data_IF_462839321872
#
_entry.id   IF_462839321872
#
_cell.length_a   1.000
_cell.length_b   1.000
_cell.length_c   1.000
_cell.angle_alpha   90.00
_cell.angle_beta   90.00
_cell.angle_gamma   90.00
#
_symmetry.space_group_name_H-M   'P 1'
#
loop_
_entity.id
_entity.type
_entity.pdbx_description
1 polymer ?
#
# COMPACT_ATOMS: atom_id res chain seq x y z
N UNK A 1 -36.16 -26.73 23.48
CA UNK A 1 -35.78 -27.05 24.22
C UNK A 1 -33.91 -26.15 24.01
N UNK A 2 -33.73 -24.92 24.37
CA UNK A 2 -34.42 -24.09 25.64
C UNK A 2 -33.46 -22.68 25.32
N UNK A 3 -34.32 -21.49 25.83
CA UNK A 3 -33.81 -20.52 25.90
C UNK A 3 -32.85 -20.56 27.11
N UNK A 4 -32.07 -18.66 26.66
CA UNK A 4 -31.34 -18.23 27.78
C UNK A 4 -30.10 -18.75 28.33
N UNK A 5 -29.18 -17.91 28.66
CA UNK A 5 -28.76 -16.85 29.52
C UNK A 5 -27.45 -16.02 29.05
N UNK A 6 -27.59 -14.68 28.55
CA UNK A 6 -26.99 -13.79 29.10
C UNK A 6 -25.86 -13.36 30.28
N UNK A 7 -24.55 -13.69 30.07
CA UNK A 7 -23.61 -13.65 31.62
C UNK A 7 -22.60 -13.81 30.41
N UNK A 8 -21.78 -13.12 29.28
CA UNK A 8 -20.54 -12.85 30.12
C UNK A 8 -19.94 -11.42 29.53
N UNK A 9 -21.05 -10.68 28.81
CA UNK A 9 -20.49 -9.56 28.68
C UNK A 9 -20.20 -8.17 29.89
N UNK A 10 -19.60 -8.72 30.76
CA UNK A 10 -19.35 -7.77 31.84
C UNK A 10 -17.78 -8.72 32.11
N UNK A 11 -16.81 -8.44 31.62
CA UNK A 11 -15.90 -8.06 32.01
C UNK A 11 -14.79 -7.75 31.28
N UNK A 12 -14.36 -6.82 30.31
CA UNK A 12 -13.67 -5.91 30.20
C UNK A 12 -12.39 -5.43 30.99
N UNK A 13 -13.00 -5.65 32.08
CA UNK A 13 -12.02 -4.94 33.07
C UNK A 13 -11.06 -6.52 34.18
N UNK A 14 -10.05 -6.39 33.24
CA UNK A 14 -9.03 -6.65 33.99
C UNK A 14 -7.37 -6.46 33.24
N UNK A 15 -7.67 -5.33 32.60
CA UNK A 15 -6.42 -4.67 32.57
C UNK A 15 -4.94 -4.42 33.73
N UNK A 16 -4.39 -5.94 33.56
CA UNK A 16 -3.22 -6.22 34.27
C UNK A 16 -2.35 -5.32 35.19
N UNK A 17 -2.16 -5.27 35.94
CA UNK A 17 -1.57 -4.04 36.90
C UNK A 17 -0.42 -4.02 36.34
N UNK A 18 0.75 -2.68 36.30
CA UNK A 18 2.01 -2.51 35.95
C UNK A 18 2.63 -3.28 36.80
N UNK A 19 3.64 -3.76 36.17
CA UNK A 19 5.36 -4.20 37.62
C UNK A 19 5.51 -3.12 38.26
N UNK A 20 6.14 -3.45 39.29
CA UNK A 20 6.21 -2.33 40.68
C UNK A 20 7.55 -1.59 39.60
N UNK A 21 7.55 -0.16 40.32
CA UNK A 21 8.84 1.01 39.77
C UNK A 21 9.62 0.30 40.95
N UNK A 22 10.87 -0.28 40.09
CA UNK A 22 12.31 -0.31 40.20
C UNK A 22 13.17 0.98 40.52
N UNK A 23 13.21 1.63 41.43
CA UNK A 23 13.88 2.76 41.84
C UNK A 23 16.03 2.56 42.07
N UNK A 24 15.71 3.73 40.66
CA UNK A 24 17.20 4.28 41.15
C UNK A 24 18.50 4.06 40.66
N UNK A 25 19.21 4.26 39.41
CA UNK A 25 20.60 4.29 39.70
C UNK A 25 20.43 4.94 38.06
N UNK A 26 21.28 5.80 38.26
CA UNK A 26 21.68 6.75 37.39
C UNK A 26 23.42 6.08 36.86
N UNK A 27 23.47 6.21 35.07
CA UNK A 27 24.42 6.39 34.53
C UNK A 27 24.79 6.58 32.70
N UNK A 28 24.76 7.56 32.51
CA UNK A 28 25.53 7.77 31.06
C UNK A 28 25.42 7.11 29.64
N UNK A 29 24.60 7.51 29.43
CA UNK A 29 23.89 7.53 27.42
C UNK A 29 25.29 7.93 27.27
N UNK A 30 26.21 7.53 26.59
CA UNK A 30 27.14 7.27 25.87
C UNK A 30 26.40 7.66 24.54
N UNK A 31 26.61 8.81 24.01
CA UNK A 31 26.01 9.32 22.46
C UNK A 31 26.26 8.92 21.50
N UNK A 32 25.72 7.84 21.05
CA UNK A 32 26.44 7.05 19.34
C UNK A 32 25.99 7.83 18.11
N UNK A 33 25.50 8.13 17.49
CA UNK A 33 25.07 8.39 15.80
C UNK A 33 24.96 9.63 15.82
N UNK A 34 23.96 10.91 15.06
CA UNK A 34 23.58 11.62 14.67
C UNK A 34 23.13 12.73 15.80
N UNK A 35 23.21 12.76 16.97
CA UNK A 35 22.68 12.90 18.61
C UNK A 35 24.06 13.81 18.85
N UNK A 36 25.36 14.04 17.91
CA UNK A 36 26.25 14.66 17.98
C UNK A 36 26.29 16.09 17.03
N UNK A 37 25.30 16.40 16.25
CA UNK A 37 24.91 17.23 15.86
C UNK A 37 24.06 18.22 16.32
N UNK A 38 23.39 17.63 17.13
CA UNK A 38 22.49 18.48 17.98
C UNK A 38 23.04 19.49 19.32
N UNK A 39 23.76 20.52 18.80
CA UNK A 39 24.21 21.21 20.05
C UNK A 39 23.10 21.79 20.94
N UNK A 40 22.72 21.28 21.74
CA UNK A 40 21.69 21.53 22.61
C UNK A 40 22.44 23.43 23.41
N UNK A 41 21.60 24.27 22.26
CA UNK A 41 21.32 25.55 22.96
C UNK A 41 21.02 25.55 24.60
N UNK A 42 21.83 25.48 25.64
CA UNK A 42 21.27 26.15 26.80
C UNK A 42 21.10 27.63 26.97
N UNK A 43 19.93 27.81 27.14
CA UNK A 43 20.13 29.26 26.76
C UNK A 43 18.06 29.71 27.20
N UNK A 44 17.49 29.60 27.69
CA UNK A 44 17.07 30.90 28.42
C UNK A 44 14.91 30.64 27.98
N UNK A 45 14.42 30.23 29.10
CA UNK A 45 12.62 30.30 29.84
C UNK A 45 12.09 29.81 28.63
N UNK A 46 11.25 29.03 29.24
CA UNK A 46 9.66 28.58 28.92
C UNK A 46 9.26 29.29 28.03
N UNK A 47 8.76 29.27 27.15
CA UNK A 47 8.01 30.67 26.24
C UNK A 47 7.15 29.15 25.94
N UNK A 48 5.66 29.67 26.78
CA UNK A 48 4.75 28.91 26.65
C UNK A 48 4.11 28.52 25.24
N UNK A 49 4.31 27.07 24.87
CA UNK A 49 3.55 26.44 23.91
C UNK A 49 2.39 26.87 23.38
N UNK A 50 2.46 27.70 22.53
CA UNK A 50 0.75 28.34 21.77
C UNK A 50 0.72 26.85 21.44
N UNK A 51 -0.63 26.83 21.83
CA UNK A 51 -1.31 25.87 21.03
C UNK A 51 -1.57 25.82 19.26
N UNK A 52 -0.73 24.82 18.94
CA UNK A 52 -0.72 24.43 17.22
C UNK A 52 -1.92 24.96 16.94
N UNK A 53 -2.34 25.55 15.89
CA UNK A 53 -3.99 26.11 15.13
C UNK A 53 -4.04 24.58 14.63
N UNK A 54 -5.56 24.36 15.08
CA UNK A 54 -6.57 22.80 14.75
C UNK A 54 -5.93 23.04 13.31
N UNK A 55 -5.43 21.56 12.79
CA UNK A 55 -5.47 21.45 11.58
C UNK A 55 -6.92 21.83 10.64
N UNK A 56 -6.24 22.82 9.66
CA UNK A 56 -7.38 23.40 9.14
C UNK A 56 -8.18 22.66 8.31
N UNK A 57 -9.97 22.85 8.52
CA UNK A 57 -10.82 21.74 8.04
C UNK A 57 -10.32 22.13 6.75
N UNK A 58 -10.37 21.57 5.78
CA UNK A 58 -9.97 20.99 4.47
C UNK A 58 -11.95 21.41 4.08
N UNK A 59 -12.20 22.24 3.35
CA UNK A 59 -13.17 22.15 1.89
C UNK A 59 -13.47 20.82 1.59
N UNK A 60 -14.24 20.09 1.36
CA UNK A 60 -14.45 19.08 0.81
C UNK A 60 -13.61 19.11 -0.70
N UNK A 61 -13.01 17.96 -1.08
CA UNK A 61 -12.55 18.16 -2.26
C UNK A 61 -13.88 18.56 -3.40
N UNK A 62 -13.56 18.84 -4.76
CA UNK A 62 -14.74 19.16 -5.50
C UNK A 62 -14.87 17.97 -5.76
N UNK A 63 -16.39 17.92 -6.23
CA UNK A 63 -17.27 16.55 -6.79
C UNK A 63 -16.28 15.89 -7.98
N UNK A 64 -15.67 14.97 -7.73
CA UNK A 64 -14.78 13.62 -8.90
C UNK A 64 -15.31 13.93 -10.04
N UNK A 65 -15.26 14.52 -11.21
CA UNK A 65 -16.06 14.16 -12.52
C UNK A 65 -14.99 12.85 -13.47
N UNK A 66 -16.40 12.04 -13.47
CA UNK A 66 -15.19 10.79 -14.27
C UNK A 66 -14.76 11.14 -15.43
N UNK A 67 -13.31 10.86 -15.60
CA UNK A 67 -12.59 11.18 -16.61
C UNK A 67 -11.71 9.68 -16.74
N UNK A 68 -11.69 9.86 -18.53
CA UNK A 68 -10.64 8.18 -19.04
C UNK A 68 -9.71 8.02 -18.20
N UNK A 69 -9.14 8.49 -17.73
CA UNK A 69 -8.12 8.36 -16.35
C UNK A 69 -8.85 7.55 -15.61
N UNK A 70 -9.94 7.58 -14.96
CA UNK A 70 -10.87 7.05 -13.74
C UNK A 70 -11.13 5.83 -14.26
N UNK A 71 -11.21 4.73 -15.43
CA UNK A 71 -11.52 3.62 -16.38
C UNK A 71 -10.80 2.75 -15.44
N UNK A 72 -11.23 1.92 -14.39
CA UNK A 72 -10.78 0.72 -13.72
C UNK A 72 -10.46 -0.10 -14.31
N UNK A 73 -10.54 -0.61 -16.15
CA UNK A 73 -10.13 -1.49 -16.73
C UNK A 73 -8.63 -0.97 -17.10
N UNK A 74 -8.09 0.41 -17.35
CA UNK A 74 -7.02 0.52 -17.12
C UNK A 74 -5.62 0.05 -16.49
N UNK A 75 -6.68 0.44 -14.68
CA UNK A 75 -6.00 0.02 -13.92
C UNK A 75 -5.69 -1.56 -13.56
N UNK A 76 -6.84 -2.34 -14.55
CA UNK A 76 -6.43 -3.86 -14.29
C UNK A 76 -5.60 -4.51 -15.07
N UNK A 77 -5.48 -3.95 -16.25
CA UNK A 77 -4.30 -4.42 -17.58
C UNK A 77 -3.26 -4.22 -16.91
N UNK A 78 -2.92 -2.74 -16.85
CA UNK A 78 -1.37 -2.49 -15.91
C UNK A 78 -0.89 -3.28 -14.66
N UNK A 79 -1.87 -3.85 -13.87
CA UNK A 79 -1.78 -4.40 -13.02
C UNK A 79 -1.59 -5.80 -13.48
N UNK A 80 -2.55 -6.42 -14.59
CA UNK A 80 -2.16 -7.75 -14.70
C UNK A 80 -1.12 -8.25 -15.62
N UNK A 81 -0.86 -6.96 -16.27
CA UNK A 81 0.93 -6.93 -17.05
C UNK A 81 2.29 -7.44 -16.04
N UNK A 82 2.17 -6.29 -15.09
CA UNK A 82 2.82 -6.67 -14.10
C UNK A 82 2.99 -7.79 -12.98
N UNK A 83 1.58 -7.92 -12.89
CA UNK A 83 1.73 -9.40 -12.01
C UNK A 83 2.36 -11.08 -12.66
N UNK A 84 2.13 -10.80 -13.96
CA UNK A 84 2.17 -12.21 -14.76
C UNK A 84 3.53 -11.51 -15.53
N UNK A 85 4.37 -10.45 -15.56
CA UNK A 85 6.02 -10.07 -16.01
C UNK A 85 6.46 -11.49 -16.59
N UNK A 86 6.06 -12.52 -15.97
CA UNK A 86 7.33 -13.65 -15.99
C UNK A 86 6.80 -14.69 -16.85
N UNK A 87 5.63 -14.23 -17.50
CA UNK A 87 4.20 -15.15 -18.28
C UNK A 87 4.71 -14.49 -19.92
N UNK A 88 5.57 -13.17 -20.20
CA UNK A 88 5.55 -12.89 -21.13
C UNK A 88 6.78 -12.51 -21.57
N UNK A 89 7.26 -12.06 -22.77
CA UNK A 89 8.72 -12.35 -23.55
C UNK A 89 9.36 -11.13 -23.07
N UNK A 90 10.38 -11.08 -22.35
CA UNK A 90 11.41 -9.97 -21.83
C UNK A 90 11.41 -8.93 -22.81
N UNK A 91 11.45 -8.98 -24.28
CA UNK A 91 11.19 -8.07 -25.09
C UNK A 91 10.06 -6.96 -24.99
N UNK A 92 8.77 -7.77 -24.36
CA UNK A 92 7.79 -6.84 -24.50
C UNK A 92 7.63 -5.54 -23.32
N UNK A 93 7.53 -4.46 -24.08
CA UNK A 93 7.44 -3.74 -23.21
C UNK A 93 6.68 -3.40 -21.86
N UNK A 94 7.45 -2.59 -20.85
CA UNK A 94 5.79 -2.42 -19.68
C UNK A 94 5.02 -1.18 -20.19
N UNK A 95 4.20 -0.79 -19.49
CA UNK A 95 3.13 0.11 -19.67
C UNK A 95 2.68 0.76 -18.09
N UNK A 96 2.48 2.21 -17.98
CA UNK A 96 1.98 2.47 -17.02
C UNK A 96 0.43 2.92 -17.85
N UNK A 97 -0.60 3.56 -16.72
CA UNK A 97 -2.21 3.75 -16.90
C UNK A 97 -2.18 4.73 -18.35
N UNK A 98 -1.16 5.54 -18.08
CA UNK A 98 -0.93 7.27 -19.04
C UNK A 98 -0.57 6.22 -20.25
N UNK A 99 0.32 5.76 -20.28
CA UNK A 99 0.95 4.90 -21.50
C UNK A 99 -0.44 4.44 -22.59
N UNK A 100 -0.97 3.45 -21.41
CA UNK A 100 -1.78 2.35 -22.24
C UNK A 100 -2.96 3.67 -22.72
N UNK A 101 -3.58 4.41 -21.92
CA UNK A 101 -4.45 5.36 -21.96
C UNK A 101 -4.28 5.87 -23.62
N UNK A 102 -3.25 6.38 -23.76
CA UNK A 102 -2.31 7.26 -25.08
C UNK A 102 -3.02 6.12 -26.02
N UNK A 103 -2.07 4.60 -26.01
CA UNK A 103 -1.91 3.70 -26.78
C UNK A 103 -3.63 3.29 -27.63
N UNK A 104 -4.73 3.67 -26.74
CA UNK A 104 -6.02 2.38 -27.26
C UNK A 104 -6.77 4.03 -27.01
N UNK A 105 -6.41 5.39 -27.39
CA UNK A 105 -7.18 6.36 -27.63
C UNK A 105 -7.85 6.24 -29.11
N UNK A 106 -6.45 6.07 -29.75
CA UNK A 106 -6.46 6.70 -31.59
C UNK A 106 -7.47 5.21 -32.21
N UNK A 107 -8.03 4.80 -33.37
CA UNK A 107 -8.92 3.96 -33.77
C UNK A 107 -7.43 2.80 -33.83
N UNK A 108 -6.29 3.10 -34.12
CA UNK A 108 -5.38 2.07 -34.72
C UNK A 108 -4.30 1.82 -33.24
N UNK A 109 -3.98 1.51 -32.23
CA UNK A 109 -3.32 1.06 -31.29
C UNK A 109 -2.20 0.86 -31.04
N UNK A 110 -1.84 2.12 -30.34
CA UNK A 110 -0.10 1.84 -30.22
C UNK A 110 0.15 0.75 -30.32
N UNK A 111 1.53 0.79 -30.94
CA UNK A 111 2.94 -0.20 -31.49
C UNK A 111 2.51 -1.52 -30.02
N UNK A 112 2.94 -0.86 -28.79
CA UNK A 112 2.59 -0.68 -27.87
C UNK A 112 1.64 -2.62 -27.23
N UNK A 113 0.51 -1.11 -27.08
CA UNK A 113 -0.90 -2.09 -26.64
C UNK A 113 -0.96 -3.41 -27.91
N UNK A 114 -0.66 -3.03 -29.18
CA UNK A 114 -0.84 -4.17 -30.36
C UNK A 114 0.12 -5.24 -29.97
N UNK A 115 1.36 -5.07 -29.16
CA UNK A 115 2.84 -6.13 -29.13
C UNK A 115 1.80 -6.95 -27.93
N UNK A 116 1.53 -5.65 -26.82
CA UNK A 116 1.10 -6.26 -25.87
C UNK A 116 -0.49 -7.50 -25.99
N UNK A 117 -1.85 -7.22 -26.80
CA UNK A 117 -2.68 -8.04 -27.61
C UNK A 117 -2.02 -9.03 -28.08
N UNK A 118 -0.95 -9.11 -29.10
CA UNK A 118 -0.54 -10.38 -29.46
C UNK A 118 0.17 -11.41 -28.73
N UNK A 119 0.96 -10.78 -27.50
CA UNK A 119 1.39 -11.49 -26.54
C UNK A 119 0.03 -12.56 -25.60
N UNK A 120 -1.03 -11.53 -25.71
CA UNK A 120 -1.91 -12.24 -24.71
C UNK A 120 -2.67 -13.39 -26.08
N UNK A 121 -2.72 -13.35 -27.00
CA UNK A 121 -3.32 -13.99 -28.15
C UNK A 121 -2.48 -15.28 -28.00
N UNK A 122 -1.39 -14.89 -28.18
CA UNK A 122 -0.29 -16.25 -28.18
C UNK A 122 -0.40 -17.13 -27.13
N UNK A 123 -0.69 -16.36 -25.58
CA UNK A 123 -0.74 -16.97 -24.25
C UNK A 123 -1.82 -17.88 -24.57
N UNK A 124 -3.16 -17.16 -24.50
CA UNK A 124 -4.65 -18.10 -24.27
C UNK A 124 -4.72 -18.88 -25.18
N UNK A 125 -4.00 -19.03 -26.72
CA UNK A 125 -3.99 -19.90 -28.09
C UNK A 125 -3.07 -21.05 -27.88
N UNK A 126 -1.86 -20.96 -27.10
CA UNK A 126 -0.63 -21.79 -27.10
C UNK A 126 -1.18 -22.56 -26.26
N UNK A 127 -2.36 -23.46 -26.39
CA UNK A 127 -2.76 -24.56 -25.61
C UNK A 127 -1.72 -25.95 -25.89
N UNK A 128 -0.51 -26.00 -26.50
CA UNK A 128 0.46 -26.66 -26.27
C UNK A 128 1.86 -27.49 -25.26
N UNK A 129 2.12 -25.83 -24.57
CA UNK A 129 2.98 -26.15 -23.76
C UNK A 129 1.83 -25.15 -22.68
N UNK A 130 2.62 -25.74 -21.12
CA UNK A 130 2.04 -25.36 -19.90
C UNK A 130 2.54 -23.83 -19.76
N UNK A 131 2.29 -22.75 -19.15
CA UNK A 131 2.17 -21.98 -18.71
C UNK A 131 3.62 -22.19 -17.71
N UNK A 132 4.73 -21.79 -18.18
CA UNK A 132 5.88 -22.24 -17.29
C UNK A 132 5.55 -20.91 -16.27
N UNK A 133 4.96 -21.10 -15.10
CA UNK A 133 5.00 -20.42 -13.74
C UNK A 133 6.39 -20.52 -12.82
N UNK A 134 7.26 -19.83 -12.92
CA UNK A 134 7.98 -19.97 -11.88
C UNK A 134 7.51 -19.86 -10.97
N UNK A 135 7.51 -20.18 -9.51
CA UNK A 135 6.86 -20.47 -8.51
C UNK A 135 6.77 -19.57 -7.83
N UNK A 136 6.71 -18.12 -8.18
CA UNK A 136 6.36 -16.62 -7.48
C UNK A 136 5.65 -16.24 -7.07
N UNK A 137 3.97 -17.61 -7.46
CA UNK A 137 2.70 -16.96 -6.93
C UNK A 137 2.76 -17.72 -5.58
N UNK A 138 3.45 -17.43 -4.73
CA UNK A 138 3.31 -17.43 -3.04
C UNK A 138 2.30 -15.92 -3.12
N UNK A 139 1.69 -16.72 -2.82
CA UNK A 139 -0.26 -16.30 -2.12
C UNK A 139 0.19 -15.03 -1.06
N UNK A 140 0.46 -13.97 -1.36
CA UNK A 140 0.19 -12.75 -0.93
C UNK A 140 -1.19 -11.96 -1.25
N UNK A 141 -2.30 -13.12 -0.95
CA UNK A 141 -3.70 -13.51 -0.73
C UNK A 141 -3.79 -13.62 0.64
N UNK A 142 -3.24 -12.64 1.76
CA UNK A 142 -3.42 -12.99 2.85
C UNK A 142 -4.42 -11.36 3.20
N UNK A 143 -5.30 -11.04 2.75
CA UNK A 143 -5.95 -9.90 3.31
C UNK A 143 -7.25 -10.66 2.83
N UNK A 144 -7.86 -11.31 3.61
CA UNK A 144 -9.20 -11.74 4.47
C UNK A 144 -8.68 -13.10 5.74
N UNK A 145 -9.50 -12.70 6.52
CA UNK A 145 -9.47 -13.45 7.84
C UNK A 145 -8.34 -12.76 8.95
N UNK A 146 -8.17 -11.76 9.13
CA UNK A 146 -8.15 -11.34 10.66
C UNK A 146 -9.31 -10.03 10.99
#
# INVERSE_FOLDING_TARGET
MDSDDLSDLSSLSSLSPPPPSDSESEQETKKTGILKFFTKSKGKAAREKEPSPPPRKREPSPAHEFVFADNPDIAFIVMFRNRFDEAFPRSLASFGPQELEYDITEPVPGSRAEAFLCAVLGLLLNRKQDVKYVAALRFRASLELS
#
